data_IF_035869904549
#
_entry.id   IF_035869904549
#
_cell.length_a   1.000
_cell.length_b   1.000
_cell.length_c   1.000
_cell.angle_alpha   90.00
_cell.angle_beta   90.00
_cell.angle_gamma   90.00
#
_symmetry.space_group_name_H-M   'P 1'
#
loop_
_entity.id
_entity.type
_entity.pdbx_description
1 polymer ?
#
# COMPACT_ATOMS: atom_id res chain seq x y z
N UNK A 1 -20.52 -15.84 21.67
CA UNK A 1 -20.77 -14.36 22.26
C UNK A 1 -19.43 -13.38 21.80
N UNK A 2 -19.58 -12.84 20.80
CA UNK A 2 -20.02 -11.01 20.87
C UNK A 2 -19.90 -11.29 19.01
N UNK A 3 -21.73 -10.50 18.65
CA UNK A 3 -22.20 -10.56 17.56
C UNK A 3 -22.90 -9.49 17.60
N UNK A 4 -23.73 -9.28 19.27
CA UNK A 4 -24.80 -7.90 19.26
C UNK A 4 -24.31 -7.10 19.36
N UNK A 5 -22.98 -6.55 19.19
CA UNK A 5 -22.71 -5.08 19.94
C UNK A 5 -22.31 -3.97 18.43
N UNK A 6 -22.45 -4.88 17.30
CA UNK A 6 -22.49 -3.79 16.08
C UNK A 6 -23.85 -3.80 15.71
N UNK A 7 -25.06 -4.80 16.04
CA UNK A 7 -26.02 -4.41 15.82
C UNK A 7 -27.25 -3.03 16.32
N UNK A 8 -26.18 -2.73 17.47
CA UNK A 8 -26.92 -1.43 18.01
C UNK A 8 -26.41 -0.44 17.38
N UNK A 9 -25.87 -0.02 16.83
CA UNK A 9 -25.51 1.07 15.76
C UNK A 9 -26.46 1.41 14.55
N UNK A 10 -27.25 0.81 14.61
CA UNK A 10 -28.20 1.02 13.19
C UNK A 10 -29.28 1.86 13.62
N UNK A 11 -29.30 3.26 14.03
CA UNK A 11 -30.31 4.17 13.94
C UNK A 11 -30.56 4.43 12.56
N UNK A 12 -31.54 5.45 12.49
CA UNK A 12 -32.08 5.60 11.06
C UNK A 12 -31.00 6.61 10.44
N UNK A 13 -30.51 7.33 11.19
CA UNK A 13 -28.98 7.88 10.37
C UNK A 13 -27.74 7.73 9.80
N UNK A 14 -28.07 7.18 8.70
CA UNK A 14 -26.58 6.45 7.91
C UNK A 14 -25.60 7.29 7.57
N UNK A 15 -25.02 7.75 9.19
CA UNK A 15 -23.81 7.81 9.21
C UNK A 15 -22.97 6.64 8.42
N UNK A 16 -23.39 7.15 7.00
CA UNK A 16 -21.41 6.34 6.23
C UNK A 16 -20.07 6.71 7.51
N UNK A 17 -19.94 5.08 7.88
CA UNK A 17 -18.84 4.97 8.57
C UNK A 17 -17.62 5.61 7.47
N UNK A 18 -16.82 6.81 7.65
CA UNK A 18 -16.32 7.18 6.72
C UNK A 18 -15.35 6.46 6.52
N UNK A 19 -15.03 5.59 4.91
CA UNK A 19 -14.59 4.63 4.49
C UNK A 19 -12.96 5.41 4.19
N UNK A 20 -12.15 4.93 4.48
CA UNK A 20 -10.76 4.99 4.57
C UNK A 20 -10.31 4.92 3.44
N UNK A 21 -10.00 5.97 2.66
CA UNK A 21 -10.03 6.64 1.15
C UNK A 21 -8.51 6.83 0.90
N UNK A 22 -8.16 7.42 2.12
CA UNK A 22 -6.88 7.80 2.01
C UNK A 22 -5.90 7.70 3.27
N UNK A 23 -4.35 6.53 2.95
CA UNK A 23 -3.71 6.38 3.75
C UNK A 23 -2.50 6.55 3.96
N UNK A 24 -1.77 7.82 4.96
CA UNK A 24 -0.41 8.03 4.87
C UNK A 24 0.07 7.43 6.06
N UNK A 25 1.01 5.98 5.77
CA UNK A 25 1.94 5.66 7.17
C UNK A 25 3.52 6.22 6.92
N UNK A 26 3.77 6.37 8.07
CA UNK A 26 5.17 6.96 8.22
C UNK A 26 6.00 5.57 9.54
N UNK A 27 6.57 4.92 8.89
CA UNK A 27 7.84 4.18 9.94
C UNK A 27 8.74 5.10 10.38
N UNK A 28 8.70 4.94 11.99
CA UNK A 28 9.79 5.63 12.36
C UNK A 28 11.02 4.52 13.16
N UNK A 29 11.19 3.61 13.25
CA UNK A 29 11.45 2.43 13.62
C UNK A 29 11.69 1.11 12.51
N UNK A 30 12.68 0.58 12.50
CA UNK A 30 12.96 -0.67 12.11
C UNK A 30 12.40 -1.68 12.70
N UNK A 31 12.07 -1.79 13.89
CA UNK A 31 11.90 -2.91 14.49
C UNK A 31 10.56 -3.95 14.86
N UNK A 32 10.27 -4.56 14.08
CA UNK A 32 9.48 -5.93 13.92
C UNK A 32 8.19 -5.73 12.67
N UNK A 33 8.01 -6.75 12.16
CA UNK A 33 6.77 -6.35 11.42
C UNK A 33 5.28 -5.93 12.04
N UNK A 34 4.85 -5.33 11.23
CA UNK A 34 3.09 -4.41 11.65
C UNK A 34 2.43 -5.32 11.07
N UNK A 35 1.50 -5.33 11.56
CA UNK A 35 0.14 -5.89 10.60
C UNK A 35 -0.50 -5.21 10.61
N UNK A 36 -0.75 -4.59 9.19
CA UNK A 36 -1.63 -3.25 8.22
C UNK A 36 -2.86 -3.65 8.36
N UNK A 37 -3.50 -5.15 8.55
CA UNK A 37 -4.70 -5.47 8.24
C UNK A 37 -5.77 -4.30 8.67
N UNK A 38 -5.11 -3.46 9.80
CA UNK A 38 -6.29 -3.10 10.49
C UNK A 38 -6.79 -1.49 9.57
N UNK A 39 -6.42 -1.04 8.84
CA UNK A 39 -6.10 -0.20 7.47
C UNK A 39 -6.94 -0.73 6.30
N UNK A 40 -6.45 -1.80 6.14
CA UNK A 40 -7.16 -2.18 4.92
C UNK A 40 -9.07 -1.86 4.43
N UNK A 41 -9.15 -1.16 3.29
CA UNK A 41 -10.08 -0.38 3.12
C UNK A 41 -10.43 -0.62 1.25
N UNK A 42 -11.73 -1.11 1.00
CA UNK A 42 -12.15 -1.56 -0.64
C UNK A 42 -11.88 -0.52 -1.56
N UNK A 43 -12.16 0.57 -0.33
CA UNK A 43 -12.76 1.98 -1.58
C UNK A 43 -10.87 2.86 -1.04
N UNK A 44 -9.82 1.79 -0.90
CA UNK A 44 -8.97 3.02 -0.32
C UNK A 44 -8.02 3.28 -2.31
N UNK A 45 -8.24 4.80 -1.88
CA UNK A 45 -7.86 5.01 -3.67
C UNK A 45 -6.33 6.09 -3.60
N UNK A 46 -6.06 6.40 -1.88
CA UNK A 46 -4.04 6.96 -2.36
C UNK A 46 -3.79 6.05 -0.82
N UNK A 47 -2.68 5.36 -1.49
CA UNK A 47 -1.83 5.26 -0.27
C UNK A 47 0.05 5.45 0.16
N UNK A 48 0.20 5.79 0.68
CA UNK A 48 1.53 6.49 1.13
C UNK A 48 2.28 6.12 2.04
N UNK A 49 3.27 5.02 1.58
CA UNK A 49 4.24 4.56 3.20
C UNK A 49 5.10 5.30 2.47
N UNK A 50 5.93 5.30 3.85
CA UNK A 50 7.47 6.20 4.12
C UNK A 50 7.77 5.80 5.12
N UNK A 51 9.69 5.58 5.36
CA UNK A 51 10.31 5.56 6.35
C UNK A 51 10.54 3.71 6.58
N UNK A 52 11.54 3.43 7.46
CA UNK A 52 12.03 2.27 7.75
C UNK A 52 12.24 1.27 7.18
N UNK A 53 11.75 0.75 6.49
CA UNK A 53 11.76 -0.62 5.42
C UNK A 53 10.44 -1.11 5.88
N UNK A 54 9.43 -0.99 5.18
CA UNK A 54 8.57 -1.51 5.04
C UNK A 54 8.15 -2.34 3.66
N UNK A 55 8.31 -4.04 4.13
CA UNK A 55 7.99 -4.91 3.51
C UNK A 55 7.33 -4.91 2.66
N UNK A 56 6.76 -5.85 1.30
CA UNK A 56 6.24 -6.10 0.81
C UNK A 56 4.68 -7.04 0.95
N UNK A 57 4.86 -7.78 1.79
CA UNK A 57 4.30 -8.89 2.63
C UNK A 57 3.58 -7.70 3.72
N UNK A 58 3.81 -6.53 4.49
CA UNK A 58 3.42 -5.87 5.28
C UNK A 58 2.45 -5.02 4.49
N UNK A 59 2.18 -4.48 3.55
CA UNK A 59 1.33 -3.56 2.84
C UNK A 59 0.44 -3.98 1.57
N UNK A 60 1.11 -5.52 1.09
CA UNK A 60 0.40 -6.36 0.70
C UNK A 60 -1.31 -6.24 0.57
N UNK A 61 -1.87 -6.34 1.99
CA UNK A 61 -3.39 -6.35 2.46
C UNK A 61 -4.24 -4.96 2.29
N UNK A 62 -2.88 -3.66 2.11
CA UNK A 62 -3.32 -2.33 1.82
C UNK A 62 -4.14 -2.31 0.30
N UNK A 63 -3.56 -3.52 -0.56
CA UNK A 63 -3.60 -3.28 -2.10
C UNK A 63 -5.24 -3.62 -2.64
N UNK A 64 -5.73 -2.67 -2.98
CA UNK A 64 -6.89 -2.90 -3.62
C UNK A 64 -7.46 -2.58 -4.87
N UNK A 65 -8.73 -2.64 -5.55
CA UNK A 65 -8.70 -2.53 -6.62
C UNK A 65 -9.02 -1.24 -7.24
N UNK A 66 -9.49 -0.15 -6.17
CA UNK A 66 -9.79 1.13 -5.89
C UNK A 66 -8.13 1.65 -5.75
N UNK A 67 -7.42 1.18 -5.51
CA UNK A 67 -6.01 2.15 -5.40
C UNK A 67 -5.66 2.50 -7.01
N UNK A 68 -5.55 3.91 -6.71
CA UNK A 68 -4.90 4.73 -7.76
C UNK A 68 -3.99 5.38 -8.11
N UNK A 69 -3.19 5.62 -6.70
CA UNK A 69 -2.12 6.29 -6.01
C UNK A 69 -1.46 5.40 -5.27
N UNK A 70 -0.20 5.38 -5.33
CA UNK A 70 0.73 4.33 -4.46
C UNK A 70 1.99 5.21 -4.76
N UNK A 71 2.22 5.78 -3.13
CA UNK A 71 3.89 5.77 -3.18
C UNK A 71 4.71 5.13 -1.68
N UNK A 72 5.92 4.61 -2.73
CA UNK A 72 6.72 3.99 -1.70
C UNK A 72 7.97 4.59 -1.29
N UNK A 73 8.34 4.90 0.24
CA UNK A 73 8.98 5.97 -0.08
C UNK A 73 10.23 5.50 1.20
N UNK A 74 11.42 5.89 1.00
CA UNK A 74 12.70 5.52 1.80
C UNK A 74 12.88 3.98 2.00
N UNK A 75 11.53 3.21 1.71
CA UNK A 75 11.71 2.03 2.27
C UNK A 75 13.17 1.11 2.22
N UNK A 76 13.84 0.73 2.61
CA UNK A 76 15.09 -0.19 2.78
C UNK A 76 14.97 -1.22 2.14
N UNK A 77 13.40 -2.12 1.53
CA UNK A 77 13.51 -3.13 1.65
C UNK A 77 13.64 -3.45 0.14
N UNK A 78 14.68 -4.47 -0.13
CA UNK A 78 14.27 -5.00 -1.41
C UNK A 78 13.20 -5.37 -2.32
N UNK A 79 12.42 -4.70 -3.24
CA UNK A 79 11.17 -5.28 -3.61
C UNK A 79 11.94 -5.36 -5.14
N UNK A 80 11.50 -6.86 -5.48
CA UNK A 80 11.53 -7.38 -6.73
C UNK A 80 10.46 -7.31 -7.60
N UNK A 81 11.46 -7.47 -9.23
CA UNK A 81 10.21 -7.16 -9.97
C UNK A 81 8.95 -8.18 -9.98
N UNK A 82 9.02 -9.50 -9.71
CA UNK A 82 7.62 -9.82 -9.04
C UNK A 82 6.85 -9.65 -8.48
N UNK A 83 6.92 -9.13 -7.64
CA UNK A 83 6.60 -8.12 -6.20
C UNK A 83 5.80 -6.70 -6.58
N UNK A 84 6.50 -6.09 -7.65
CA UNK A 84 5.70 -5.03 -8.51
C UNK A 84 4.85 -5.57 -9.22
N UNK A 85 4.96 -7.00 -9.95
CA UNK A 85 4.17 -7.46 -10.96
C UNK A 85 2.88 -7.45 -10.39
N UNK A 86 3.06 -8.53 -8.98
CA UNK A 86 2.12 -9.01 -8.42
C UNK A 86 1.21 -7.47 -7.91
N UNK A 87 1.76 -6.28 -7.66
CA UNK A 87 0.98 -5.23 -7.03
C UNK A 87 0.45 -4.78 -7.85
N UNK A 88 1.04 -4.63 -9.34
CA UNK A 88 -0.23 -4.23 -10.42
C UNK A 88 -1.20 -4.79 -11.23
N UNK A 89 -0.66 -6.14 -10.94
CA UNK A 89 -1.99 -7.04 -11.05
C UNK A 89 -2.76 -6.60 -10.08
N UNK A 90 -3.16 -6.36 -8.85
CA UNK A 90 -4.04 -6.09 -7.87
C UNK A 90 -4.43 -5.08 -8.28
N UNK A 91 -4.30 -4.18 -8.51
CA UNK A 91 -4.43 -2.40 -8.36
C UNK A 91 -4.39 -2.06 -10.33
N UNK A 92 -5.60 -3.01 -10.75
CA UNK A 92 -5.99 -2.48 -12.23
C UNK A 92 -6.56 -0.82 -12.25
N UNK A 93 -6.93 0.03 -11.37
CA UNK A 93 -7.03 1.37 -11.41
C UNK A 93 -5.59 2.37 -11.17
N UNK A 94 -4.31 1.75 -10.93
CA UNK A 94 -3.72 2.12 -10.42
C UNK A 94 -3.08 3.16 -11.74
N UNK A 95 -3.23 4.32 -11.32
CA UNK A 95 -2.39 5.75 -12.54
C UNK A 95 -1.04 6.08 -12.02
N UNK A 96 -0.74 5.85 -11.05
CA UNK A 96 -0.03 7.06 -10.66
C UNK A 96 0.83 5.61 -9.45
N UNK A 97 2.13 5.48 -9.75
CA UNK A 97 2.82 4.36 -8.73
C UNK A 97 4.49 4.98 -8.62
N UNK A 98 4.65 5.40 -7.78
CA UNK A 98 5.91 6.22 -7.49
C UNK A 98 6.82 5.22 -6.25
N UNK A 99 8.37 5.13 -6.55
CA UNK A 99 9.17 4.24 -6.16
C UNK A 99 10.38 5.05 -5.53
N UNK A 100 10.39 5.50 -4.66
CA UNK A 100 11.51 5.93 -3.76
C UNK A 100 12.22 4.98 -3.07
N UNK A 101 13.21 3.89 -3.43
CA UNK A 101 14.09 3.11 -2.97
C UNK A 101 15.26 3.40 -2.34
N UNK A 102 16.04 3.39 -1.38
CA UNK A 102 17.30 3.84 -1.90
C UNK A 102 18.02 2.59 -2.24
N UNK A 103 18.27 3.00 -3.14
CA UNK A 103 19.22 1.80 -3.95
C UNK A 103 20.82 1.51 -3.13
N UNK A 104 20.49 0.66 -2.24
CA UNK A 104 22.16 -0.50 -1.73
C UNK A 104 22.75 -1.01 -3.11
N UNK A 105 23.87 -0.37 -3.65
CA UNK A 105 24.89 -1.11 -4.16
C UNK A 105 24.94 -2.78 -3.67
N UNK A 106 24.11 -3.31 -4.29
CA UNK A 106 24.53 -5.05 -4.10
C UNK A 106 25.63 -5.35 -4.59
N UNK A 107 26.42 -5.48 -4.69
CA UNK A 107 28.27 -6.11 -5.53
C UNK A 107 27.56 -7.22 -6.50
N UNK A 108 26.60 -7.62 -6.20
CA UNK A 108 26.19 -8.80 -7.18
C UNK A 108 26.12 -8.60 -8.26
N UNK A 109 24.81 -7.19 -8.84
CA UNK A 109 24.05 -6.79 -10.06
C UNK A 109 24.02 -5.35 -10.11
N UNK A 110 24.71 -4.42 -11.22
CA UNK A 110 24.44 -3.60 -11.59
C UNK A 110 22.99 -2.40 -11.33
N UNK A 111 23.11 -2.00 -10.46
CA UNK A 111 21.91 -1.01 -10.15
C UNK A 111 20.99 -0.56 -11.21
N UNK A 112 19.93 -0.54 -11.70
CA UNK A 112 19.23 0.35 -12.99
C UNK A 112 18.25 1.01 -11.88
N UNK A 113 18.30 2.45 -12.22
CA UNK A 113 16.60 2.64 -11.39
C UNK A 113 16.00 3.07 -13.17
N UNK A 114 14.66 2.24 -12.38
CA UNK A 114 13.63 2.36 -13.91
C UNK A 114 12.61 2.98 -13.43
N UNK A 115 11.98 4.14 -13.75
CA UNK A 115 11.08 4.93 -13.64
C UNK A 115 9.86 4.28 -14.86
N UNK A 116 8.57 3.30 -13.95
CA UNK A 116 7.41 2.79 -15.03
C UNK A 116 6.86 3.89 -14.68
N UNK A 117 5.94 5.01 -16.11
CA UNK A 117 5.07 5.47 -16.55
C UNK A 117 3.94 4.27 -16.92
N UNK A 118 2.96 4.30 -16.08
CA UNK A 118 2.12 3.51 -16.77
C UNK A 118 0.84 4.28 -17.79
N UNK A 119 1.37 3.86 -18.79
CA UNK A 119 0.33 4.15 -19.77
C UNK A 119 -1.08 3.60 -19.94
N UNK A 120 -2.12 4.34 -20.01
CA UNK A 120 -4.03 3.63 -20.35
C UNK A 120 -3.47 3.11 -21.45
N UNK A 121 -4.32 1.59 -21.95
CA UNK A 121 -4.75 1.21 -23.00
C UNK A 121 -5.82 2.47 -23.79
N UNK A 122 -5.53 2.83 -24.65
CA UNK A 122 -6.58 3.30 -25.32
C UNK A 122 -7.84 2.63 -26.01
#
# INVERSE_FOLDING_TARGET
MSSLMLQRLGGPDRTRAQALEDLDLRRTDKHGQVDLSLFASPVLQRLKLSGAGFDFHEFHMLMCPALTDLTLSKTQTPVTTGEIIGLLSSTPRLHSLKLETDIFPCFALDGIVKVVTLQEPC
#
